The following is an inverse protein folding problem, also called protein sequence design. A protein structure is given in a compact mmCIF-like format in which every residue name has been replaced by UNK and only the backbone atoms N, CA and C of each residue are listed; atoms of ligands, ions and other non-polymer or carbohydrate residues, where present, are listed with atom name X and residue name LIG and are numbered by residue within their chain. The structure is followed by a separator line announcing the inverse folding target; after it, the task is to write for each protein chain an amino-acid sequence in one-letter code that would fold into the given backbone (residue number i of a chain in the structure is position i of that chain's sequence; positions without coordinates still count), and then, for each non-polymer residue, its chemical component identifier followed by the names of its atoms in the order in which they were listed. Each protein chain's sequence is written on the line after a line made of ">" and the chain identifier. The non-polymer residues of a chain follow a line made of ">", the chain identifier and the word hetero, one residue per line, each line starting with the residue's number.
data_IF_301576141763
#
_entry.id   IF_301576141763
#
_cell.length_a   1.000
_cell.length_b   1.000
_cell.length_c   1.000
_cell.angle_alpha   90.00
_cell.angle_beta   90.00
_cell.angle_gamma   90.00
#
_symmetry.space_group_name_H-M   'P 1'
#
loop_
_entity.id
_entity.type
_entity.pdbx_description
1 polymer ?
#
# COMPACT_ATOMS: atom_id res chain seq x y z
N UNK A 1 26.08 6.49 13.10
CA UNK A 1 25.13 5.14 13.21
C UNK A 1 26.23 3.60 12.90
N UNK A 2 26.31 2.64 13.75
CA UNK A 2 27.13 1.46 13.61
C UNK A 2 26.34 0.43 12.76
N UNK A 3 27.50 -0.20 12.07
CA UNK A 3 27.29 -1.20 11.33
C UNK A 3 25.96 -2.16 11.42
N UNK A 4 25.99 -2.44 12.94
CA UNK A 4 25.03 -3.17 13.40
C UNK A 4 24.00 -2.68 13.83
N UNK A 5 23.72 -0.99 14.30
CA UNK A 5 22.89 -0.57 14.15
C UNK A 5 21.81 -0.51 12.98
N UNK A 6 22.53 -0.44 12.05
CA UNK A 6 21.93 -0.42 10.75
C UNK A 6 21.02 -1.87 10.56
N UNK A 7 22.07 -3.37 10.66
CA UNK A 7 21.18 -4.18 10.56
C UNK A 7 20.01 -4.14 11.35
N UNK A 8 19.91 -3.95 12.70
CA UNK A 8 18.80 -3.64 13.75
C UNK A 8 17.77 -3.09 12.87
N UNK A 9 17.79 -2.12 12.95
CA UNK A 9 17.09 -1.19 11.83
C UNK A 9 16.45 -1.71 10.77
N UNK A 10 17.04 -2.67 10.17
CA UNK A 10 16.59 -2.73 8.67
C UNK A 10 15.40 -4.26 9.29
N UNK A 11 16.18 -5.06 9.99
CA UNK A 11 15.56 -6.08 10.80
C UNK A 11 13.86 -5.88 11.87
N UNK A 12 14.06 -4.28 11.97
CA UNK A 12 12.80 -3.75 12.73
C UNK A 12 11.54 -3.42 11.71
N UNK A 13 12.25 -2.58 10.70
CA UNK A 13 10.90 -1.90 9.67
C UNK A 13 10.21 -2.14 9.38
N UNK A 14 10.35 -3.59 8.56
CA UNK A 14 9.12 -4.22 8.35
C UNK A 14 8.12 -4.43 9.57
N UNK A 15 8.39 -4.75 10.80
CA UNK A 15 7.51 -4.96 11.83
C UNK A 15 6.21 -3.54 12.92
N UNK A 16 7.29 -2.11 12.65
CA UNK A 16 7.12 -0.98 12.91
C UNK A 16 6.09 -0.49 11.59
N UNK A 17 6.76 -0.88 10.47
CA UNK A 17 5.80 -0.08 9.13
C UNK A 17 4.58 -1.09 9.08
N UNK A 18 4.28 -2.17 9.64
CA UNK A 18 3.17 -3.19 9.50
C UNK A 18 2.13 -2.40 10.92
N UNK A 19 2.49 -2.41 11.68
CA UNK A 19 2.10 -1.18 12.74
C UNK A 19 1.30 0.04 12.61
N UNK A 20 2.70 0.61 11.63
CA UNK A 20 1.88 1.95 11.67
C UNK A 20 0.43 1.87 10.41
N UNK A 21 0.48 0.92 9.70
CA UNK A 21 -0.88 1.07 8.41
C UNK A 21 -1.65 0.17 9.29
N UNK A 22 -1.44 -0.62 10.22
CA UNK A 22 -2.46 -1.24 10.85
C UNK A 22 -2.99 -0.21 11.97
N UNK A 23 -2.77 0.80 12.83
CA UNK A 23 -3.01 1.96 13.35
C UNK A 23 -4.04 2.74 12.03
N UNK A 24 -3.37 3.09 11.30
CA UNK A 24 -4.06 4.28 9.90
C UNK A 24 -5.09 3.68 9.63
N UNK A 25 -5.43 1.93 9.22
CA UNK A 25 -6.46 1.47 9.02
C UNK A 25 -7.52 1.66 10.33
N UNK A 26 -7.12 1.18 11.40
CA UNK A 26 -8.48 1.58 12.23
C UNK A 26 -8.34 2.88 12.35
N UNK A 27 -8.07 3.88 11.97
CA UNK A 27 -7.82 5.18 12.41
C UNK A 27 -9.29 5.41 10.73
N UNK A 28 -8.98 4.87 9.73
CA UNK A 28 -9.88 5.10 8.45
C UNK A 28 -11.14 4.01 8.99
N UNK A 29 -11.28 3.37 9.45
CA UNK A 29 -12.55 1.85 10.11
C UNK A 29 -13.04 3.16 10.77
N UNK A 30 -12.42 4.02 11.89
CA UNK A 30 -13.31 5.19 12.90
C UNK A 30 -13.90 6.29 12.30
N UNK A 31 -12.74 7.02 11.11
CA UNK A 31 -13.59 8.05 10.74
C UNK A 31 -14.66 7.50 9.79
N UNK A 32 -14.61 6.25 9.17
CA UNK A 32 -16.22 5.42 8.33
C UNK A 32 -17.26 5.17 9.31
N UNK A 33 -17.23 5.26 10.03
CA UNK A 33 -18.32 4.73 11.73
C UNK A 33 -18.57 6.62 12.13
N UNK A 34 -17.74 7.55 11.74
CA UNK A 34 -18.29 8.91 12.25
C UNK A 34 -19.09 9.05 11.08
N UNK A 35 -18.51 9.13 9.78
CA UNK A 35 -19.79 9.79 8.37
C UNK A 35 -20.81 8.98 8.25
N UNK A 36 -20.39 8.15 8.83
CA UNK A 36 -21.68 6.58 7.78
C UNK A 36 -21.21 5.92 6.34
N UNK A 37 -20.17 5.73 6.61
CA UNK A 37 -19.40 5.25 5.46
C UNK A 37 -18.81 4.18 5.58
N UNK A 38 -18.67 2.52 4.65
CA UNK A 38 -18.24 1.46 4.78
C UNK A 38 -16.95 2.02 4.08
N UNK A 39 -15.56 0.96 4.81
CA UNK A 39 -14.40 0.94 4.20
C UNK A 39 -13.77 1.60 2.82
N UNK A 40 -14.65 0.56 1.74
CA UNK A 40 -14.72 1.16 0.24
C UNK A 40 -14.87 2.61 -0.20
N UNK A 41 -15.83 3.31 0.46
CA UNK A 41 -16.42 4.41 0.51
C UNK A 41 -15.67 5.63 0.91
N UNK A 42 -14.83 4.80 1.98
CA UNK A 42 -14.16 5.96 2.94
C UNK A 42 -12.72 5.88 1.86
N UNK A 43 -12.36 4.85 0.86
CA UNK A 43 -11.17 4.82 0.23
C UNK A 43 -11.67 5.86 -1.35
N UNK A 44 -12.62 5.52 -1.62
CA UNK A 44 -12.86 6.53 -2.88
C UNK A 44 -13.08 7.83 -2.63
N UNK A 45 -13.47 8.25 -1.37
CA UNK A 45 -13.47 9.77 -0.84
C UNK A 45 -12.37 10.08 -1.03
N UNK A 46 -11.72 9.35 -0.36
CA UNK A 46 -9.92 9.81 -0.12
C UNK A 46 -9.37 10.10 -1.98
N UNK A 47 -9.46 8.94 -2.55
CA UNK A 47 -9.14 9.36 -3.82
C UNK A 47 -8.92 10.40 -4.80
N UNK A 48 -10.80 10.75 -4.51
CA UNK A 48 -11.49 11.91 -4.71
C UNK A 48 -10.67 13.38 -4.20
N UNK A 49 -10.34 12.97 -2.85
CA UNK A 49 -9.83 14.24 -2.16
C UNK A 49 -8.34 14.21 -3.08
N UNK A 50 -7.77 13.39 -2.72
CA UNK A 50 -5.66 13.20 -3.27
C UNK A 50 -5.90 13.59 -4.84
N UNK A 51 -6.55 12.80 -5.67
CA UNK A 51 -6.33 13.09 -7.05
C UNK A 51 -7.14 13.60 -7.91
N UNK A 52 -8.70 14.88 -6.98
CA UNK A 52 -9.28 15.70 -7.74
C UNK A 52 -10.67 15.33 -8.43
N UNK A 53 -10.97 15.83 -9.36
CA UNK A 53 -12.21 15.32 -10.19
C UNK A 53 -11.88 14.57 -11.24
N UNK A 54 -12.49 13.23 -11.03
CA UNK A 54 -12.39 12.37 -12.03
C UNK A 54 -13.64 11.50 -12.96
N UNK A 55 -13.05 10.61 -13.78
CA UNK A 55 -14.59 9.95 -14.51
C UNK A 55 -14.54 8.25 -13.14
N UNK A 56 -15.97 8.28 -13.10
CA UNK A 56 -16.17 6.58 -12.79
C UNK A 56 -14.97 5.45 -13.16
N UNK A 57 -14.62 5.59 -14.55
CA UNK A 57 -13.83 4.69 -15.28
C UNK A 57 -12.47 4.77 -14.13
N UNK A 58 -12.16 6.02 -14.36
CA UNK A 58 -10.66 6.10 -13.41
C UNK A 58 -10.53 6.17 -12.17
N UNK A 59 -11.93 6.53 -11.22
CA UNK A 59 -12.02 6.30 -9.81
C UNK A 59 -11.80 4.27 -10.31
N UNK A 60 -13.00 4.06 -10.43
CA UNK A 60 -12.47 2.04 -10.52
C UNK A 60 -11.50 1.33 -10.72
N UNK A 61 -10.59 2.09 -11.51
CA UNK A 61 -9.13 1.32 -11.72
C UNK A 61 -8.28 1.84 -10.65
N UNK A 62 -8.43 2.95 -10.52
CA UNK A 62 -7.22 3.31 -9.08
C UNK A 62 -7.94 2.71 -8.07
N UNK A 63 -9.17 2.73 -7.53
CA UNK A 63 -9.84 1.76 -6.42
C UNK A 63 -9.27 0.43 -6.45
N UNK A 64 -9.42 -0.30 -7.49
CA UNK A 64 -9.32 -1.91 -7.97
C UNK A 64 -10.85 -1.67 -8.01
N UNK A 65 -12.01 -1.54 -8.55
CA UNK A 65 -13.51 -2.16 -8.54
C UNK A 65 -13.81 -2.40 -10.04
N UNK A 66 -14.34 -2.98 -9.95
CA UNK A 66 -14.95 -3.07 -11.13
C UNK A 66 -16.12 -1.77 -11.97
N UNK A 67 -16.31 -1.69 -12.76
CA UNK A 67 -17.19 -0.49 -13.06
C UNK A 67 -18.70 -0.79 -12.65
N UNK A 68 -19.35 -1.62 -12.20
CA UNK A 68 -20.60 -1.89 -11.77
C UNK A 68 -20.31 -1.44 -10.25
N UNK A 69 -19.59 -2.22 -9.33
CA UNK A 69 -19.57 -1.86 -8.18
C UNK A 69 -18.91 -0.34 -7.92
N UNK A 70 -18.58 0.79 -8.47
CA UNK A 70 -18.22 2.38 -8.37
C UNK A 70 -19.58 2.86 -8.45
N UNK A 71 -20.05 2.12 -9.71
CA UNK A 71 -21.36 2.71 -10.42
C UNK A 71 -22.29 2.83 -9.08
N UNK A 72 -22.52 1.43 -8.17
CA UNK A 72 -23.53 1.64 -7.08
C UNK A 72 -22.73 2.29 -6.06
N UNK A 73 -21.40 2.55 -5.72
CA UNK A 73 -20.84 3.00 -4.46
C UNK A 73 -21.42 4.61 -4.81
N UNK A 74 -20.77 5.02 -5.95
CA UNK A 74 -21.05 6.50 -6.43
C UNK A 74 -22.79 7.21 -6.05
N UNK A 75 -23.58 6.06 -6.58
CA UNK A 75 -24.82 6.50 -6.31
C UNK A 75 -25.18 6.64 -4.92
N UNK A 76 -24.97 5.57 -4.25
CA UNK A 76 -24.69 6.02 -2.48
C UNK A 76 -24.01 6.43 -2.11
N UNK A 77 -23.07 7.17 -2.55
CA UNK A 77 -22.12 8.34 -1.60
C UNK A 77 -22.71 9.45 -2.45
N UNK A 78 -23.35 9.60 -3.70
CA UNK A 78 -24.44 11.07 -3.83
C UNK A 78 -25.17 11.22 -3.23
N UNK A 79 -25.84 10.26 -3.20
CA UNK A 79 -27.34 10.59 -2.31
C UNK A 79 -27.17 10.97 -0.68
N UNK A 80 -25.95 10.38 0.15
CA UNK A 80 -25.28 10.98 1.00
C UNK A 80 -24.79 12.44 1.23
N UNK A 81 -24.54 12.81 0.07
CA UNK A 81 -23.96 14.36 -0.44
C UNK A 81 -22.59 14.45 0.45
N UNK A 82 -21.73 13.04 -0.43
CA UNK A 82 -20.98 13.18 -0.39
C UNK A 82 -19.85 13.79 -1.87
N UNK A 83 -20.64 13.47 -3.10
CA UNK A 83 -19.99 13.05 -4.15
C UNK A 83 -21.03 13.55 -5.06
N UNK A 84 -21.15 14.21 -6.01
CA UNK A 84 -21.86 14.90 -7.39
C UNK A 84 -21.13 14.86 -8.54
N UNK A 85 -22.28 14.35 -9.79
CA UNK A 85 -21.78 14.26 -11.38
C UNK A 85 -21.79 15.01 -11.22
N UNK A 86 -20.76 15.70 -12.25
CA UNK A 86 -20.90 17.01 -13.38
C UNK A 86 -20.41 17.00 -14.87
N UNK A 87 -20.49 17.14 -15.38
CA UNK A 87 -20.53 17.36 -16.87
C UNK A 87 -18.77 18.02 -16.97
N UNK A 88 -18.04 17.25 -17.57
CA UNK A 88 -16.12 17.62 -18.55
C UNK A 88 -16.70 18.89 -19.34
N UNK A 89 -15.85 20.10 -18.45
CA UNK A 89 -16.31 21.71 -19.50
C UNK A 89 -15.79 21.22 -20.67
N UNK A 90 -14.39 20.33 -21.05
CA UNK A 90 -13.84 20.22 -22.10
C UNK A 90 -14.59 19.09 -23.50
N UNK A 91 -15.18 18.02 -22.50
CA UNK A 91 -15.82 17.24 -23.11
C UNK A 91 -17.27 16.65 -22.81
N UNK A 92 -18.24 17.48 -22.87
CA UNK A 92 -19.62 17.26 -22.55
C UNK A 92 -20.05 16.15 -22.65
N UNK A 93 -19.31 15.15 -23.53
CA UNK A 93 -19.78 13.67 -23.41
C UNK A 93 -19.36 12.90 -22.10
N UNK A 94 -18.24 13.81 -21.26
CA UNK A 94 -17.74 12.73 -20.30
C UNK A 94 -18.43 13.05 -19.20
N UNK A 95 -18.52 12.33 -18.18
CA UNK A 95 -19.34 12.39 -16.62
C UNK A 95 -18.15 12.33 -15.35
N UNK A 96 -17.81 13.28 -15.03
CA UNK A 96 -17.01 13.36 -14.12
C UNK A 96 -17.58 13.21 -12.53
N UNK A 97 -16.69 12.77 -11.48
CA UNK A 97 -17.14 12.99 -10.06
C UNK A 97 -16.34 13.73 -9.51
N UNK A 98 -16.99 14.55 -8.18
CA UNK A 98 -16.30 14.93 -7.68
C UNK A 98 -16.81 15.41 -5.94
N UNK A 99 -15.56 15.68 -5.31
CA UNK A 99 -16.65 15.40 -3.87
C UNK A 99 -16.81 16.87 -3.73
N UNK A 100 -18.28 17.13 -2.75
CA UNK A 100 -18.61 18.11 -2.66
C UNK A 100 -17.91 19.27 -1.69
N UNK A 101 -17.68 20.24 -1.59
CA UNK A 101 -17.24 21.36 -0.91
C UNK A 101 -17.64 20.92 0.45
N UNK A 102 -18.91 20.90 1.10
CA UNK A 102 -19.26 20.75 2.33
C UNK A 102 -18.53 19.41 2.67
N UNK A 103 -18.74 18.46 2.01
CA UNK A 103 -17.88 16.88 2.80
C UNK A 103 -16.65 16.86 2.78
N UNK A 104 -15.90 17.72 1.89
CA UNK A 104 -14.47 18.18 1.92
C UNK A 104 -14.09 18.70 2.94
N UNK A 105 -15.11 19.69 3.21
CA UNK A 105 -14.71 20.82 4.75
C UNK A 105 -14.71 19.47 6.32
N UNK A 106 -15.76 18.59 5.78
CA UNK A 106 -15.96 18.11 7.10
C UNK A 106 -15.18 16.76 7.34
N UNK A 107 -14.14 16.19 6.26
CA UNK A 107 -13.62 15.13 6.07
C UNK A 107 -12.30 15.96 6.48
N UNK A 108 -11.93 17.10 6.32
CA UNK A 108 -10.92 17.86 6.24
C UNK A 108 -10.83 18.33 8.28
N UNK A 109 -11.48 18.51 8.52
CA UNK A 109 -11.85 18.67 10.14
C UNK A 109 -11.99 17.90 11.19
N UNK A 110 -12.44 16.11 10.47
CA UNK A 110 -12.16 15.35 11.55
C UNK A 110 -10.53 15.09 11.17
N UNK A 111 -10.12 15.04 10.34
CA UNK A 111 -8.35 14.85 9.90
C UNK A 111 -7.23 16.25 11.01
N UNK A 112 -7.81 17.26 11.03
CA UNK A 112 -7.57 18.23 11.48
C UNK A 112 -6.73 18.03 12.83
N UNK A 113 -6.78 17.01 13.79
CA UNK A 113 -6.02 16.70 15.23
C UNK A 113 -5.03 15.93 14.72
N UNK A 114 -4.94 15.10 13.82
CA UNK A 114 -4.42 13.70 13.56
C UNK A 114 -3.33 15.10 12.79
N UNK A 115 -3.24 15.70 11.95
CA UNK A 115 -2.60 16.57 11.05
C UNK A 115 -1.51 17.66 11.91
N UNK A 116 -2.32 17.72 12.94
CA UNK A 116 -1.39 18.70 14.13
C UNK A 116 -0.62 18.18 15.07
N UNK A 117 -1.08 16.58 15.13
CA UNK A 117 -0.07 15.59 15.92
C UNK A 117 0.63 15.27 15.07
N UNK A 118 0.74 14.88 14.02
CA UNK A 118 1.77 14.85 12.56
C UNK A 118 2.94 15.97 12.89
N UNK A 119 2.43 17.42 12.64
CA UNK A 119 2.97 18.45 12.81
C UNK A 119 3.93 18.46 13.77
N UNK A 120 3.39 18.40 15.15
CA UNK A 120 4.23 18.35 16.27
C UNK A 120 5.13 17.42 16.85
N UNK A 121 4.52 16.24 16.22
CA UNK A 121 5.70 15.27 16.31
C UNK A 121 7.35 14.80 15.09
N UNK A 122 6.83 16.16 13.66
CA UNK A 122 7.86 16.24 13.14
C UNK A 122 8.89 17.63 13.38
N UNK A 123 8.31 18.07 14.05
CA UNK A 123 9.23 19.24 15.14
C UNK A 123 10.92 19.14 15.54
N UNK A 124 10.47 17.19 15.75
CA UNK A 124 11.65 16.88 16.14
C UNK A 124 12.90 16.54 15.56
N UNK A 125 12.49 16.54 14.33
CA UNK A 125 13.35 16.25 12.95
C UNK A 125 13.95 17.20 12.06
N UNK A 126 14.91 16.77 11.76
CA UNK A 126 16.10 17.85 11.18
C UNK A 126 15.34 18.14 9.19
N UNK A 127 15.59 18.61 8.99
CA UNK A 127 15.09 19.45 7.75
C UNK A 127 15.56 18.29 6.85
N UNK A 128 16.92 17.61 7.15
CA UNK A 128 17.56 16.28 6.57
C UNK A 128 16.84 15.21 6.62
N UNK A 129 16.17 15.04 8.17
CA UNK A 129 15.43 13.89 8.62
C UNK A 129 14.05 13.74 8.04
N UNK A 130 13.49 14.81 7.70
CA UNK A 130 12.20 15.31 7.19
C UNK A 130 12.11 14.58 5.51
N UNK A 131 13.55 14.72 5.35
CA UNK A 131 13.40 14.67 3.60
C UNK A 131 13.70 13.12 2.87
N UNK A 132 14.34 12.82 4.05
CA UNK A 132 14.57 10.88 3.98
C UNK A 132 13.21 10.65 3.94
N UNK A 133 12.25 10.77 5.26
CA UNK A 133 11.11 10.51 5.72
C UNK A 133 10.33 10.24 4.66
N UNK A 134 9.87 11.65 3.98
CA UNK A 134 9.50 11.98 3.03
C UNK A 134 9.53 11.04 1.63
N UNK A 135 11.34 10.95 1.29
CA UNK A 135 11.17 10.06 0.37
C UNK A 135 11.44 8.52 0.65
N UNK A 136 11.37 8.25 1.65
CA UNK A 136 11.46 7.01 2.18
C UNK A 136 9.76 6.19 2.09
N UNK A 137 8.83 7.32 2.19
CA UNK A 137 7.09 7.38 2.37
C UNK A 137 6.74 7.34 1.06
N UNK A 138 7.51 8.27 0.03
CA UNK A 138 7.49 8.02 -1.11
C UNK A 138 7.64 6.68 -2.10
N UNK A 139 8.53 6.18 -1.71
CA UNK A 139 9.39 5.07 -2.57
C UNK A 139 8.19 3.57 -2.09
N UNK A 140 7.89 4.17 -0.86
CA UNK A 140 7.08 3.16 -0.16
C UNK A 140 5.87 2.83 -0.91
N UNK A 141 5.17 3.78 -1.36
CA UNK A 141 3.68 3.75 -1.64
C UNK A 141 3.84 3.53 -3.26
N UNK A 142 5.05 3.51 -3.95
CA UNK A 142 5.35 2.70 -5.35
C UNK A 142 5.69 1.52 -5.23
N UNK A 143 6.04 1.00 -4.29
CA UNK A 143 5.90 -0.58 -4.08
C UNK A 143 4.70 -0.78 -3.78
N UNK A 144 4.19 -0.66 -2.88
CA UNK A 144 2.77 -0.98 -2.88
C UNK A 144 1.79 -1.09 -4.29
N UNK A 145 2.17 -0.14 -4.93
CA UNK A 145 1.00 0.17 -5.88
C UNK A 145 1.57 -0.97 -7.19
N UNK A 146 3.22 -1.09 -7.40
CA UNK A 146 3.64 -2.29 -7.78
C UNK A 146 3.27 -3.43 -7.37
N UNK A 147 3.06 -3.52 -6.43
CA UNK A 147 2.85 -4.70 -6.13
C UNK A 147 1.53 -5.65 -6.05
N UNK A 148 0.14 -5.02 -6.17
CA UNK A 148 -1.02 -4.65 -6.24
C UNK A 148 -1.45 -5.55 -7.90
N UNK A 149 -1.14 -4.99 -9.15
CA UNK A 149 -1.51 -6.05 -9.81
C UNK A 149 -0.68 -7.69 -10.21
N UNK A 150 0.64 -7.41 -9.15
CA UNK A 150 1.36 -8.81 -9.19
C UNK A 150 0.35 -9.80 -8.23
N UNK A 151 -0.30 -8.97 -7.04
CA UNK A 151 -1.60 -10.25 -6.57
C UNK A 151 -2.76 -10.52 -6.77
N UNK A 152 -3.23 -9.32 -8.03
CA UNK A 152 -4.26 -9.66 -8.36
C UNK A 152 -4.15 -10.47 -9.59
N UNK A 153 -3.14 -10.66 -10.26
CA UNK A 153 -2.89 -11.72 -10.89
C UNK A 153 -2.74 -13.15 -10.87
N UNK A 154 -2.39 -13.46 -9.17
CA UNK A 154 -2.63 -14.61 -8.65
C UNK A 154 -4.01 -14.92 -7.74
N UNK A 155 -4.83 -14.42 -8.17
CA UNK A 155 -6.45 -14.52 -8.21
C UNK A 155 -6.48 -15.60 -8.92
N UNK A 156 -7.66 -16.91 -8.81
CA UNK A 156 -7.76 -17.28 -9.53
C UNK A 156 -9.37 -16.93 -10.04
N UNK A 157 -9.47 -17.02 -11.50
CA UNK A 157 -10.78 -16.43 -12.38
C UNK A 157 -11.84 -16.69 -11.52
N UNK A 158 -12.05 -17.63 -10.46
CA UNK A 158 -13.44 -18.51 -9.70
C UNK A 158 -13.68 -17.55 -9.04
N UNK A 159 -15.23 -17.02 -9.05
CA UNK A 159 -16.11 -16.48 -7.81
C UNK A 159 -15.69 -16.83 -6.71
N UNK A 160 -14.93 -16.07 -5.83
CA UNK A 160 -14.80 -15.84 -4.03
C UNK A 160 -14.32 -17.15 -3.64
N UNK A 161 -12.89 -17.02 -3.75
CA UNK A 161 -12.21 -18.16 -2.75
C UNK A 161 -12.60 -17.78 -1.28
N UNK A 162 -12.89 -19.13 -0.73
CA UNK A 162 -13.52 -19.59 0.46
C UNK A 162 -12.85 -19.45 1.79
N UNK A 163 -12.51 -18.82 2.69
CA UNK A 163 -11.49 -18.27 3.76
C UNK A 163 -10.73 -19.92 3.75
N UNK A 164 -11.15 -21.20 3.52
CA UNK A 164 -10.45 -22.42 3.66
C UNK A 164 -9.22 -22.42 2.65
N UNK A 165 -9.56 -22.16 1.19
CA UNK A 165 -8.72 -21.65 0.18
C UNK A 165 -7.64 -20.90 0.48
N UNK A 166 -7.81 -19.61 0.47
CA UNK A 166 -7.18 -18.96 0.69
C UNK A 166 -6.11 -19.02 2.13
N UNK A 167 -6.18 -20.19 2.93
CA UNK A 167 -5.67 -20.81 4.51
C UNK A 167 -4.60 -21.47 3.37
N UNK A 168 -4.92 -22.44 2.50
CA UNK A 168 -4.51 -23.41 1.43
C UNK A 168 -3.51 -22.03 1.18
N UNK A 169 -3.86 -21.34 -0.05
CA UNK A 169 -2.86 -20.79 -0.77
C UNK A 169 -1.56 -19.92 0.00
N UNK A 170 -2.27 -19.46 1.23
CA UNK A 170 -1.19 -18.54 2.09
C UNK A 170 0.10 -19.98 2.49
N UNK A 171 -0.51 -21.01 2.98
CA UNK A 171 0.58 -22.11 3.59
C UNK A 171 1.60 -22.76 2.00
N UNK A 172 0.80 -23.06 0.99
CA UNK A 172 1.67 -23.42 0.18
C UNK A 172 2.85 -21.70 -0.80
N UNK A 173 2.51 -20.69 -0.33
CA UNK A 173 3.35 -19.95 -0.65
C UNK A 173 4.10 -19.51 0.47
N UNK A 174 4.29 -19.88 1.36
CA UNK A 174 4.46 -19.71 2.74
C UNK A 174 5.71 -20.97 2.93
N UNK A 175 5.56 -22.16 1.76
CA UNK A 175 6.45 -23.80 2.17
C UNK A 175 7.08 -22.97 0.98
N UNK A 176 6.54 -22.83 -0.15
CA UNK A 176 7.53 -22.16 -1.78
C UNK A 176 8.55 -21.24 -1.14
N UNK A 177 8.35 -20.51 -0.44
CA UNK A 177 9.32 -19.29 -0.20
C UNK A 177 10.14 -19.61 1.01
N UNK A 178 10.15 -20.64 1.80
CA UNK A 178 11.01 -21.15 2.72
C UNK A 178 11.59 -22.15 1.77
N UNK A 179 10.89 -23.08 0.67
CA UNK A 179 11.69 -23.62 -0.29
C UNK A 179 13.38 -22.84 -0.90
N UNK A 180 12.69 -21.79 -1.58
CA UNK A 180 13.14 -21.19 -2.49
C UNK A 180 14.35 -20.19 -1.61
N UNK A 181 14.43 -19.76 -0.34
CA UNK A 181 15.34 -19.39 0.47
C UNK A 181 16.47 -20.81 1.05
N UNK A 182 15.63 -21.69 1.56
CA UNK A 182 16.69 -22.55 1.55
C UNK A 182 17.60 -23.12 0.44
N UNK A 183 17.26 -22.72 -0.74
CA UNK A 183 17.85 -23.16 -1.94
C UNK A 183 18.90 -22.24 -2.55
N UNK A 184 19.05 -21.36 -2.12
CA UNK A 184 19.29 -19.71 -1.86
C UNK A 184 20.86 -20.02 -1.07
N UNK A 185 20.34 -20.23 -0.10
CA UNK A 185 21.34 -20.41 1.15
C UNK A 185 22.02 -21.65 0.89
N UNK A 186 21.70 -22.81 0.13
CA UNK A 186 22.62 -23.81 -0.22
C UNK A 186 23.54 -23.55 -1.43
N UNK A 187 23.30 -22.99 -2.54
CA UNK A 187 23.78 -22.09 -3.64
C UNK A 187 24.78 -21.23 -3.12
N UNK A 188 24.98 -20.02 -2.16
CA UNK A 188 25.73 -19.69 -2.05
C UNK A 188 26.62 -20.57 -1.09
N UNK A 189 26.85 -21.56 0.00
CA UNK A 189 27.44 -22.28 0.44
C UNK A 189 28.18 -22.90 -0.55
N UNK A 190 27.45 -23.72 -1.45
CA UNK A 190 28.02 -24.62 -2.60
C UNK A 190 29.38 -23.50 -3.33
N UNK A 191 29.06 -21.67 -3.62
CA UNK A 191 29.77 -21.07 -4.34
C UNK A 191 31.24 -20.40 -3.14
N UNK A 192 30.77 -20.84 -2.05
CA UNK A 192 31.95 -20.58 -1.34
C UNK A 192 32.90 -21.51 -0.99
N UNK A 193 32.13 -23.04 -1.22
CA UNK A 193 33.08 -23.93 -0.91
C UNK A 193 33.88 -24.37 -2.47
N UNK A 194 33.67 -23.69 -3.51
CA UNK A 194 34.24 -24.35 -4.73
C UNK A 194 35.30 -22.82 -4.74
N UNK A 195 35.00 -21.82 -4.14
CA UNK A 195 36.02 -20.82 -4.25
C UNK A 195 36.81 -21.18 -3.07
N UNK A 196 36.68 -21.63 -2.15
CA UNK A 196 37.98 -22.57 -1.25
C UNK A 196 38.59 -23.53 -1.55
N UNK A 197 37.79 -24.69 -2.62
CA UNK A 197 38.51 -25.60 -3.29
C UNK A 197 39.53 -24.72 -4.41
N UNK A 198 38.50 -23.77 -5.26
CA UNK A 198 40.20 -23.59 -6.04
C UNK A 198 41.51 -23.06 -5.65
N UNK A 199 41.51 -21.91 -4.37
CA UNK A 199 41.58 -21.80 -3.37
C UNK A 199 43.29 -22.78 -3.30
N UNK A 200 42.60 -23.98 -2.54
CA UNK A 200 43.62 -24.89 -1.55
C UNK A 200 44.62 -25.34 -3.33
N UNK A 201 43.94 -25.69 -4.75
CA UNK A 201 44.59 -26.23 -5.49
C UNK A 201 45.57 -25.54 -5.82
N UNK A 202 45.32 -23.91 -6.20
CA UNK A 202 46.12 -22.81 -6.39
C UNK A 202 47.54 -22.98 -5.74
N UNK A 203 47.46 -23.17 -4.30
CA UNK A 203 48.24 -23.64 -3.37
C UNK A 203 49.19 -24.78 -3.42
N UNK A 204 48.34 -25.73 -3.62
CA UNK A 204 48.82 -27.28 -3.82
C UNK A 204 50.16 -27.70 -5.19
N UNK A 205 49.48 -26.31 -5.93
CA UNK A 205 50.36 -26.31 -7.39
C UNK A 205 51.58 -25.58 -7.46
N UNK A 206 52.02 -24.66 -6.56
CA UNK A 206 52.76 -23.42 -6.33
C UNK A 206 54.22 -24.10 -5.37
N UNK A 207 53.94 -25.77 -5.15
CA UNK A 207 55.23 -26.08 -4.32
C UNK A 207 55.68 -27.09 -5.51
#
# INVERSE_FOLDING_TARGET
>A
MSHEDRKRSLEELPRVLRAFLSASDAFDEALGKVLGLNPTDVRCVDLLDQYGTMTAGALAEVAGLSTGAVTFLLDRLERAGFVRRVRDAQDRRRVLVELIPLARQQIFELHLGLAEAWRASAQHFSSSDLRSILSFLREGAKLYEAQVPVLCAQVPSTNGLSVSDGRKAIKAAVKAQAKAEALEKLELTARKLQKKASELQHKAGSR
#
